data_IF_022988937694
#
_entry.id   IF_022988937694
#
_cell.length_a   1.000
_cell.length_b   1.000
_cell.length_c   1.000
_cell.angle_alpha   90.00
_cell.angle_beta   90.00
_cell.angle_gamma   90.00
#
_symmetry.space_group_name_H-M   'P 1'
#
loop_
_entity.id
_entity.type
_entity.pdbx_description
1 polymer ?
#
# COMPACT_ATOMS: atom_id res chain seq x y z
N UNK A 1 -2.07 -20.40 19.86
CA UNK A 1 -1.12 -21.19 19.08
C UNK A 1 -1.92 -21.86 17.47
N UNK A 2 -2.01 -20.75 16.65
CA UNK A 2 -2.69 -21.15 15.69
C UNK A 2 -2.30 -21.82 14.55
N UNK A 3 -2.10 -23.34 14.16
CA UNK A 3 -1.80 -24.13 13.71
C UNK A 3 -1.77 -23.87 11.84
N UNK A 4 -0.94 -22.95 11.04
CA UNK A 4 -1.20 -22.75 9.70
C UNK A 4 -0.59 -23.78 8.64
N UNK A 5 -0.39 -24.77 9.39
CA UNK A 5 0.04 -26.05 7.97
C UNK A 5 -1.02 -26.99 8.17
N UNK A 6 -1.13 -27.45 6.76
CA UNK A 6 -1.85 -28.66 6.83
C UNK A 6 -2.43 -29.19 5.29
N UNK A 7 -3.20 -29.87 5.12
CA UNK A 7 -3.84 -30.36 3.51
C UNK A 7 -4.68 -29.36 3.03
N UNK A 8 -5.05 -28.07 4.13
CA UNK A 8 -6.59 -27.63 4.07
C UNK A 8 -5.81 -25.93 3.64
N UNK A 9 -4.55 -25.63 3.73
CA UNK A 9 -3.21 -24.73 3.67
C UNK A 9 -2.84 -25.10 2.62
N UNK A 10 -2.60 -25.26 1.25
CA UNK A 10 -2.08 -25.42 0.24
C UNK A 10 -0.64 -24.27 0.99
N UNK A 11 0.58 -24.89 0.63
CA UNK A 11 1.75 -23.63 0.83
C UNK A 11 1.97 -23.30 -0.59
N UNK A 12 0.79 -22.05 -1.23
CA UNK A 12 1.04 -21.22 -1.72
C UNK A 12 1.92 -20.53 -1.64
N UNK A 13 3.39 -21.10 -2.07
CA UNK A 13 4.60 -19.91 -1.97
C UNK A 13 4.73 -19.07 -2.99
N UNK A 14 3.70 -18.45 -4.01
CA UNK A 14 3.56 -17.64 -4.91
C UNK A 14 2.96 -16.05 -3.78
N UNK A 15 2.81 -14.81 -4.70
CA UNK A 15 2.27 -14.34 -4.44
C UNK A 15 0.75 -14.21 -4.71
N UNK A 16 -0.45 -13.47 -3.50
CA UNK A 16 -1.62 -13.58 -3.20
C UNK A 16 -2.25 -13.47 -5.05
N UNK A 17 -3.08 -13.95 -5.51
CA UNK A 17 -3.57 -13.72 -7.12
C UNK A 17 -4.19 -12.01 -7.13
N UNK A 18 -4.06 -11.48 -6.07
CA UNK A 18 -4.43 -9.75 -6.15
C UNK A 18 -2.97 -9.17 -6.06
N UNK A 19 -2.02 -9.50 -6.48
CA UNK A 19 -0.57 -8.48 -6.60
C UNK A 19 -0.06 -9.21 -7.98
N UNK A 20 -0.83 -10.44 -8.67
CA UNK A 20 -0.07 -10.89 -9.77
C UNK A 20 -0.92 -9.81 -11.28
N UNK A 21 -0.15 -9.09 -11.92
CA UNK A 21 -0.62 -8.58 -12.67
C UNK A 21 -1.09 -9.06 -14.09
N UNK A 22 -0.76 -10.41 -14.13
CA UNK A 22 -1.83 -11.52 -15.13
C UNK A 22 -2.95 -11.74 -14.72
N UNK A 23 -3.97 -11.34 -13.75
CA UNK A 23 -4.82 -11.91 -13.31
C UNK A 23 -6.20 -11.34 -13.92
N UNK A 24 -6.75 -11.65 -14.45
CA UNK A 24 -7.92 -10.93 -15.15
C UNK A 24 -8.92 -9.88 -14.35
N UNK A 25 -8.55 -10.18 -12.61
CA UNK A 25 -9.18 -9.23 -11.89
C UNK A 25 -7.79 -8.56 -10.70
N UNK A 26 -7.01 -8.31 -11.75
CA UNK A 26 -5.69 -7.39 -11.19
C UNK A 26 -6.31 -6.16 -10.90
N UNK A 27 -6.11 -5.39 -9.80
CA UNK A 27 -6.42 -4.03 -9.61
C UNK A 27 -5.24 -3.06 -9.30
N UNK A 28 -4.27 -2.26 -10.32
CA UNK A 28 -3.31 -1.61 -9.84
C UNK A 28 -3.22 -0.84 -8.80
N UNK A 29 -4.29 -0.37 -8.14
CA UNK A 29 -4.39 0.37 -7.53
C UNK A 29 -4.11 -0.38 -5.77
N UNK A 30 -4.93 -1.14 -5.98
CA UNK A 30 -5.14 -2.27 -4.21
C UNK A 30 -3.33 -3.28 -4.72
N UNK A 31 -2.89 -3.53 -5.27
CA UNK A 31 -1.44 -3.44 -5.53
C UNK A 31 -0.58 -2.90 -4.79
N UNK A 32 -0.61 -1.84 -4.98
CA UNK A 32 -0.24 -0.70 -4.80
C UNK A 32 -0.17 -0.09 -3.50
N UNK A 33 -1.50 -0.26 -3.14
CA UNK A 33 -1.96 0.01 -1.69
C UNK A 33 -1.27 -1.30 -0.41
N UNK A 34 -1.42 -2.60 -1.15
CA UNK A 34 -0.71 -3.81 -0.31
C UNK A 34 0.36 -3.65 0.17
N UNK A 35 1.45 -3.13 -1.32
CA UNK A 35 2.96 -3.52 -1.57
C UNK A 35 3.45 -1.91 -0.85
N UNK A 36 2.75 -1.19 -0.41
CA UNK A 36 3.27 0.29 0.13
C UNK A 36 3.02 -0.14 1.70
N UNK A 37 1.81 -1.04 1.85
CA UNK A 37 1.28 -1.26 3.09
C UNK A 37 2.57 -2.24 3.32
N UNK A 38 3.01 -3.52 2.73
CA UNK A 38 4.46 -4.36 2.94
C UNK A 38 5.77 -3.76 2.97
N UNK A 39 5.81 -2.60 2.55
CA UNK A 39 7.11 -1.88 2.40
C UNK A 39 7.27 -0.97 3.61
N UNK A 40 6.17 -0.19 3.64
CA UNK A 40 6.68 0.68 4.85
C UNK A 40 5.69 0.04 6.12
N UNK A 41 7.22 -0.10 7.04
CA UNK A 41 6.89 -0.76 8.36
C UNK A 41 6.84 0.35 9.29
N UNK A 42 7.49 1.61 9.79
CA UNK A 42 7.35 2.37 10.40
C UNK A 42 7.17 4.02 9.47
N UNK A 43 6.85 4.84 10.00
CA UNK A 43 6.85 6.00 9.73
C UNK A 43 7.84 7.48 9.72
N UNK A 44 9.11 6.81 10.06
CA UNK A 44 10.15 7.69 10.22
C UNK A 44 10.21 9.09 10.67
N UNK A 45 9.35 9.23 11.84
CA UNK A 45 8.76 10.61 12.33
C UNK A 45 7.69 11.14 11.66
N UNK A 46 7.35 10.64 10.62
CA UNK A 46 6.32 11.38 10.21
C UNK A 46 4.59 10.45 10.12
N UNK A 47 4.02 10.30 10.13
CA UNK A 47 2.55 9.95 10.27
C UNK A 47 2.88 8.51 8.90
N UNK A 48 1.90 7.45 8.97
CA UNK A 48 2.43 6.41 8.32
C UNK A 48 1.22 6.98 7.24
N UNK A 49 0.27 7.49 6.64
CA UNK A 49 -0.33 8.09 5.62
C UNK A 49 1.17 8.88 4.99
N UNK A 50 2.04 9.87 5.56
CA UNK A 50 3.15 10.39 4.74
C UNK A 50 4.07 8.88 4.35
N UNK A 51 4.25 8.81 5.02
CA UNK A 51 5.59 7.59 4.72
C UNK A 51 4.75 6.65 3.42
N UNK A 52 3.85 6.40 3.50
CA UNK A 52 3.18 5.40 2.56
C UNK A 52 3.05 6.35 1.29
N UNK A 53 2.52 7.67 1.06
CA UNK A 53 2.31 8.43 0.34
C UNK A 53 3.75 8.52 -0.56
N UNK A 54 5.09 8.89 -0.05
CA UNK A 54 6.29 8.96 -0.63
C UNK A 54 6.70 8.05 -0.90
N UNK A 55 6.25 6.29 -0.80
CA UNK A 55 6.51 5.41 -1.31
C UNK A 55 5.75 5.41 -2.20
N UNK A 56 4.62 5.15 -2.61
CA UNK A 56 3.58 5.38 -3.78
C UNK A 56 4.02 6.22 -4.82
N UNK A 57 4.49 7.62 -4.28
CA UNK A 57 4.97 8.34 -5.33
C UNK A 57 6.28 8.03 -6.36
N UNK A 58 7.34 7.53 -5.17
CA UNK A 58 8.36 7.13 -5.73
C UNK A 58 8.49 5.40 -6.66
N UNK A 59 7.19 4.72 -6.31
CA UNK A 59 6.60 3.64 -7.28
C UNK A 59 5.38 3.88 -8.25
N UNK A 60 4.94 4.76 -8.08
CA UNK A 60 3.89 5.40 -8.87
C UNK A 60 3.82 4.88 -10.18
N UNK A 61 4.81 5.17 -11.20
CA UNK A 61 4.87 4.19 -12.64
C UNK A 61 4.77 2.77 -12.68
N UNK A 62 5.46 2.11 -11.29
CA UNK A 62 5.06 0.66 -11.23
C UNK A 62 3.64 0.29 -11.47
N UNK A 63 3.31 1.27 -10.87
CA UNK A 63 1.60 0.78 -10.49
C UNK A 63 0.17 1.22 -11.41
N UNK A 64 0.83 2.06 -12.41
CA UNK A 64 0.02 2.54 -13.54
C UNK A 64 -0.95 4.01 -12.35
N UNK A 65 0.33 4.47 -11.46
CA UNK A 65 -0.41 5.74 -10.44
C UNK A 65 0.05 6.90 -11.30
N UNK A 66 0.54 7.07 -12.67
CA UNK A 66 0.73 8.01 -12.70
C UNK A 66 -0.12 8.73 -14.07
N UNK A 67 -0.08 9.95 -14.40
CA UNK A 67 -0.97 10.50 -15.56
C UNK A 67 -0.42 10.50 -16.78
N UNK A 68 -0.91 10.87 -17.89
CA UNK A 68 -0.53 10.64 -19.57
C UNK A 68 0.64 11.37 -19.76
N UNK A 69 1.16 11.98 -18.76
CA UNK A 69 2.69 12.81 -18.82
C UNK A 69 3.78 12.37 -18.19
N UNK A 70 3.30 10.81 -17.76
CA UNK A 70 4.18 9.95 -16.63
C UNK A 70 4.53 10.58 -15.04
N UNK A 71 3.67 11.38 -14.96
CA UNK A 71 3.54 12.38 -13.51
C UNK A 71 3.33 11.93 -12.78
N UNK A 72 3.22 11.71 -11.27
CA UNK A 72 2.71 10.59 -10.52
C UNK A 72 1.44 11.59 -10.17
N UNK A 73 0.27 10.41 -10.38
CA UNK A 73 -1.21 10.72 -9.86
C UNK A 73 -1.31 10.90 -8.68
N UNK A 74 -1.35 12.32 -8.10
CA UNK A 74 -1.73 12.62 -6.63
C UNK A 74 -3.03 11.92 -6.44
N UNK A 75 -3.83 12.37 -6.79
CA UNK A 75 -5.33 11.17 -5.89
C UNK A 75 -4.94 10.17 -5.68
N UNK A 76 -4.87 9.27 -7.36
CA UNK A 76 -4.51 8.13 -6.83
C UNK A 76 -3.34 7.91 -6.04
N UNK A 77 -2.54 8.25 -5.49
CA UNK A 77 -1.22 7.92 -4.53
C UNK A 77 -2.61 8.32 -2.76
N UNK A 78 -2.85 9.27 -2.84
CA UNK A 78 -4.13 9.82 -1.75
C UNK A 78 -4.56 8.60 -1.83
N UNK A 79 -5.43 8.21 -2.17
CA UNK A 79 -6.45 6.97 -2.31
C UNK A 79 -5.29 6.03 -1.48
N UNK A 80 -4.61 5.53 -2.24
CA UNK A 80 -4.46 3.87 -1.92
C UNK A 80 -3.65 4.52 -0.05
N UNK A 81 -2.88 5.32 -0.15
CA UNK A 81 -2.27 6.01 0.95
C UNK A 81 -3.75 5.94 2.31
N UNK A 82 -4.41 6.35 1.97
CA UNK A 82 -5.64 6.16 3.18
C UNK A 82 -6.12 5.04 3.33
N UNK A 83 -5.87 3.88 2.45
CA UNK A 83 -6.64 2.68 2.40
C UNK A 83 -5.60 1.67 3.47
N UNK A 84 -3.85 2.23 2.53
CA UNK A 84 -2.87 1.36 3.57
C UNK A 84 -2.53 2.04 5.02
N UNK A 85 -3.08 2.89 5.23
CA UNK A 85 -2.50 3.76 6.51
C UNK A 85 -3.36 2.90 7.99
N UNK A 86 -1.96 2.20 8.80
CA UNK A 86 -2.48 1.33 9.79
C UNK A 86 -2.71 2.23 11.03
N UNK A 87 -2.63 4.21 10.91
CA UNK A 87 -2.92 4.60 12.00
C UNK A 87 -4.23 5.07 11.83
N UNK A 88 -4.96 3.85 12.97
CA UNK A 88 -6.41 4.28 13.49
C UNK A 88 -7.31 5.95 13.48
N UNK A 89 -6.44 6.52 13.88
CA UNK A 89 -6.69 7.96 13.99
C UNK A 89 -6.88 8.93 13.14
N UNK A 90 -6.37 7.97 11.61
CA UNK A 90 -6.17 9.21 10.35
C UNK A 90 -4.77 9.81 10.78
N UNK A 91 -4.37 10.70 9.54
CA UNK A 91 -3.01 11.20 9.67
C UNK A 91 -3.13 12.45 10.33
N UNK A 92 -3.80 13.26 11.13
CA UNK A 92 -3.92 14.64 11.56
C UNK A 92 -2.98 14.32 12.18
N UNK A 93 -1.82 14.81 12.23
CA UNK A 93 -0.47 15.43 13.14
C UNK A 93 -1.05 16.05 14.86
N UNK A 94 -0.98 15.13 15.59
CA UNK A 94 -0.89 15.97 17.16
C UNK A 94 -0.67 16.88 17.01
N UNK A 95 -1.46 17.70 17.39
CA UNK A 95 -1.27 19.40 17.58
C UNK A 95 -0.01 19.81 18.52
N UNK A 96 1.28 19.91 19.08
CA UNK A 96 1.59 20.72 20.08
C UNK A 96 0.95 21.19 21.37
N UNK A 97 1.14 20.59 22.21
CA UNK A 97 -0.04 21.42 23.21
C UNK A 97 1.00 22.56 23.67
N UNK A 98 0.37 23.78 23.66
CA UNK A 98 0.87 24.46 23.85
C UNK A 98 1.01 24.51 25.97
#
# INVERSE_FOLDING_TARGET
MALRTGFFFPTDSGAPDYLDPNNERYAPKLAAAVRAWQSVTDGGGKSPKQALMRWLNEHSAEFGLSDDDGRPNEQGIEECAKVANWQRGGGAPKTPGG
#
